data_IF_431461649810
#
_entry.id   IF_431461649810
#
_cell.length_a   1.000
_cell.length_b   1.000
_cell.length_c   1.000
_cell.angle_alpha   90.00
_cell.angle_beta   90.00
_cell.angle_gamma   90.00
#
_symmetry.space_group_name_H-M   'P 1'
#
loop_
_entity.id
_entity.type
_entity.pdbx_description
1 polymer ?
#
# COMPACT_ATOMS: atom_id res chain seq x y z
N UNK A 1 -2.23 -6.56 39.76
CA UNK A 1 -1.62 -7.60 38.91
C UNK A 1 -1.52 -6.52 37.72
N UNK A 2 -0.83 -5.73 37.28
CA UNK A 2 -1.44 -5.09 35.75
C UNK A 2 -0.32 -5.12 34.73
N UNK A 3 -1.57 -5.94 33.97
CA UNK A 3 -0.73 -6.67 32.46
C UNK A 3 -0.83 -5.35 31.18
N UNK A 4 0.47 -4.77 31.52
CA UNK A 4 1.25 -3.61 30.60
C UNK A 4 1.16 -4.80 28.95
N UNK A 5 0.31 -4.25 28.17
CA UNK A 5 0.04 -5.15 26.92
C UNK A 5 1.25 -4.16 26.22
N UNK A 6 2.30 -4.38 25.32
CA UNK A 6 3.07 -3.54 24.64
C UNK A 6 2.59 -3.90 22.84
N UNK A 7 2.44 -2.96 22.44
CA UNK A 7 2.32 -2.69 20.59
C UNK A 7 3.14 -2.54 20.08
N UNK A 8 3.37 -2.90 18.80
CA UNK A 8 4.24 -2.53 17.67
C UNK A 8 3.50 -1.97 16.45
N UNK A 9 3.97 -1.22 16.03
CA UNK A 9 2.96 -0.93 14.60
C UNK A 9 4.45 -0.57 13.58
N UNK A 10 3.83 -1.41 11.84
CA UNK A 10 5.07 -1.41 11.14
C UNK A 10 3.91 -1.39 9.93
N UNK A 11 4.70 -0.36 8.96
CA UNK A 11 3.85 0.33 7.96
C UNK A 11 4.26 1.19 7.53
N UNK A 12 3.38 1.72 6.18
CA UNK A 12 3.98 2.85 5.37
C UNK A 12 2.07 3.45 4.78
N UNK A 13 2.05 4.59 5.91
CA UNK A 13 0.98 5.51 5.45
C UNK A 13 0.51 6.19 4.13
N UNK A 14 1.73 6.01 3.29
CA UNK A 14 1.89 6.71 2.22
C UNK A 14 1.21 5.81 0.85
N UNK A 15 1.19 4.22 1.23
CA UNK A 15 1.13 2.81 0.60
C UNK A 15 -0.97 3.08 0.56
N UNK A 16 -1.22 2.11 -0.03
CA UNK A 16 -2.93 1.79 -0.04
C UNK A 16 -3.61 1.89 0.75
N UNK A 17 -4.93 2.50 0.99
CA UNK A 17 -5.99 2.82 2.15
C UNK A 17 -6.58 1.52 2.33
N UNK A 18 -6.97 1.20 3.38
CA UNK A 18 -7.90 0.19 3.53
C UNK A 18 -8.78 0.02 1.95
N UNK A 19 -8.76 -1.42 1.77
CA UNK A 19 -9.85 -1.75 0.68
C UNK A 19 -11.57 -1.85 0.91
N UNK A 20 -11.92 -2.03 2.03
CA UNK A 20 -13.16 -1.83 2.24
C UNK A 20 -13.45 -1.07 3.84
N UNK A 21 -12.32 -0.73 4.60
CA UNK A 21 -12.38 0.11 5.60
C UNK A 21 -12.91 1.49 5.99
N UNK A 22 -13.49 1.72 6.87
CA UNK A 22 -13.51 3.33 7.72
C UNK A 22 -12.26 3.29 7.88
N UNK A 23 -11.71 5.02 7.67
CA UNK A 23 -10.88 5.69 7.38
C UNK A 23 -9.89 4.97 8.67
N UNK A 24 -8.27 5.13 8.43
CA UNK A 24 -7.85 4.44 9.49
C UNK A 24 -7.90 5.64 10.58
N UNK A 25 -7.72 6.89 10.34
CA UNK A 25 -7.45 8.11 10.81
C UNK A 25 -9.03 9.06 10.91
N UNK A 26 -9.73 9.06 11.91
CA UNK A 26 -10.93 9.98 12.10
C UNK A 26 -10.22 10.87 12.57
N UNK A 27 -10.30 12.38 12.19
CA UNK A 27 -10.28 13.34 12.75
C UNK A 27 -11.87 13.96 13.83
N UNK A 28 -11.26 13.62 14.85
CA UNK A 28 -12.17 13.56 16.54
C UNK A 28 -12.53 15.45 16.73
N UNK A 29 -13.50 15.82 16.73
CA UNK A 29 -14.04 17.09 17.36
C UNK A 29 -13.77 16.91 18.74
N UNK A 30 -13.48 18.34 19.17
CA UNK A 30 -12.82 18.67 21.14
C UNK A 30 -14.29 18.16 21.80
N UNK A 31 -15.76 18.40 21.17
CA UNK A 31 -16.99 17.94 21.72
C UNK A 31 -16.78 16.18 22.25
N UNK A 32 -16.83 15.44 21.04
CA UNK A 32 -16.99 14.41 20.83
C UNK A 32 -15.68 13.56 21.97
N UNK A 33 -14.75 14.64 22.05
CA UNK A 33 -13.25 13.26 22.59
C UNK A 33 -13.77 13.66 24.16
N UNK A 34 -14.08 14.96 24.53
CA UNK A 34 -14.65 15.14 26.31
C UNK A 34 -16.09 14.02 26.92
N UNK A 35 -16.38 14.18 25.24
CA UNK A 35 -18.11 13.00 26.11
C UNK A 35 -17.61 11.92 25.74
N UNK A 36 -17.11 11.49 25.00
CA UNK A 36 -16.73 9.97 24.52
C UNK A 36 -15.44 9.23 25.60
N UNK A 37 -14.70 10.48 25.86
CA UNK A 37 -13.10 9.89 26.57
C UNK A 37 -13.20 10.47 27.60
N UNK A 38 -14.36 10.37 28.26
CA UNK A 38 -14.67 11.45 29.26
C UNK A 38 -13.50 10.29 30.47
N UNK A 39 -12.84 9.47 30.29
CA UNK A 39 -11.80 8.97 31.30
C UNK A 39 -10.63 8.61 31.01
N UNK A 40 -9.79 8.80 29.81
CA UNK A 40 -9.07 8.70 28.83
C UNK A 40 -7.96 9.64 29.25
N UNK A 41 -6.86 9.11 29.45
CA UNK A 41 -5.13 10.35 29.85
C UNK A 41 -5.22 10.62 28.61
N UNK A 42 -4.85 9.99 27.94
CA UNK A 42 -4.24 10.14 26.27
C UNK A 42 -6.02 10.48 25.25
N UNK A 43 -5.85 11.17 24.57
CA UNK A 43 -6.61 11.59 23.59
C UNK A 43 -6.24 11.16 21.87
N UNK A 44 -4.84 11.14 21.91
CA UNK A 44 -3.97 10.79 21.23
C UNK A 44 -2.84 10.02 21.47
N UNK A 45 -3.39 8.71 21.42
CA UNK A 45 -2.26 7.31 22.11
C UNK A 45 -0.99 7.45 20.73
N UNK A 46 -1.47 8.21 19.42
CA UNK A 46 0.07 7.99 18.62
C UNK A 46 0.73 9.28 19.16
N UNK A 47 0.42 10.49 19.33
CA UNK A 47 1.26 11.17 20.30
C UNK A 47 1.76 11.09 21.54
N UNK A 48 1.38 10.64 22.01
CA UNK A 48 1.67 10.29 23.63
C UNK A 48 2.13 8.93 24.38
N UNK A 49 1.61 8.05 23.62
CA UNK A 49 2.28 6.49 23.59
C UNK A 49 3.20 5.78 22.81
N UNK A 50 2.88 6.29 21.15
CA UNK A 50 3.99 5.50 20.28
C UNK A 50 5.33 6.80 20.13
N UNK A 51 6.42 5.48 20.29
CA UNK A 51 7.51 5.87 19.35
C UNK A 51 7.74 6.20 18.26
N UNK A 52 8.30 6.84 17.22
CA UNK A 52 8.16 6.93 15.93
C UNK A 52 9.62 7.10 15.60
N UNK A 53 9.80 5.48 14.73
CA UNK A 53 11.83 5.37 14.14
C UNK A 53 11.18 5.40 12.58
N UNK A 54 11.42 6.06 12.12
CA UNK A 54 11.86 5.86 10.07
C UNK A 54 13.30 5.41 9.49
N UNK A 55 12.26 4.10 9.05
CA UNK A 55 13.30 3.18 8.27
C UNK A 55 13.97 4.36 6.77
N UNK A 56 14.96 4.62 7.01
CA UNK A 56 15.17 5.21 5.47
C UNK A 56 16.38 4.44 4.71
N UNK A 57 16.36 3.87 4.68
CA UNK A 57 17.25 2.29 4.07
C UNK A 57 16.33 1.52 2.85
N UNK A 58 16.30 1.36 1.50
CA UNK A 58 15.97 0.50 0.96
C UNK A 58 16.55 -0.18 0.77
N UNK A 59 16.14 -1.51 1.28
CA UNK A 59 16.71 -2.92 1.17
C UNK A 59 16.34 -3.80 -0.09
N UNK A 60 15.17 -3.31 -0.36
CA UNK A 60 14.17 -3.89 -1.81
C UNK A 60 15.46 -3.61 -2.99
N UNK A 61 15.41 -2.88 -3.38
CA UNK A 61 16.23 -1.89 -4.43
C UNK A 61 17.60 -1.90 -4.44
N UNK A 62 18.45 -2.49 -3.35
CA UNK A 62 19.68 -2.08 -2.75
C UNK A 62 20.57 -2.51 -4.17
N UNK A 63 21.14 -1.52 -4.84
CA UNK A 63 22.25 -1.87 -6.00
C UNK A 63 21.71 -0.79 -7.44
N UNK A 64 20.40 -0.01 -7.51
CA UNK A 64 19.83 0.52 -8.10
C UNK A 64 19.13 2.38 -7.37
N UNK A 65 20.76 2.81 -7.11
CA UNK A 65 20.34 4.42 -6.71
C UNK A 65 19.51 5.14 -7.33
N UNK A 66 19.68 4.89 -8.68
CA UNK A 66 18.29 5.83 -9.60
C UNK A 66 17.04 5.47 -9.45
N UNK A 67 16.87 4.12 -9.02
CA UNK A 67 15.78 3.55 -9.64
C UNK A 67 15.29 4.13 -8.04
N UNK A 68 15.70 3.69 -7.10
CA UNK A 68 15.72 4.23 -5.38
C UNK A 68 15.08 5.31 -5.30
N UNK A 69 15.84 6.48 -6.01
CA UNK A 69 15.49 7.81 -6.12
C UNK A 69 13.73 8.37 -7.01
N UNK A 70 13.45 7.59 -8.15
CA UNK A 70 12.56 7.44 -8.52
C UNK A 70 11.06 6.94 -7.73
N UNK A 71 11.76 6.27 -7.14
CA UNK A 71 10.27 5.74 -6.19
C UNK A 71 10.06 6.46 -5.33
N UNK A 72 11.43 6.91 -4.74
CA UNK A 72 11.12 8.08 -3.45
C UNK A 72 10.23 9.29 -3.79
N UNK A 73 10.40 9.55 -5.34
CA UNK A 73 9.85 10.53 -5.57
C UNK A 73 8.23 10.13 -6.44
N UNK A 74 8.06 8.82 -6.32
CA UNK A 74 6.41 8.61 -6.68
C UNK A 74 5.86 8.77 -5.44
N UNK A 75 6.84 7.86 -4.36
CA UNK A 75 6.14 8.25 -2.88
C UNK A 75 5.65 9.43 -2.38
N UNK A 76 6.37 10.42 -2.83
CA UNK A 76 5.64 11.72 -2.12
C UNK A 76 5.39 12.65 -3.16
N UNK A 77 4.66 11.73 -4.35
CA UNK A 77 4.44 12.60 -5.53
C UNK A 77 4.63 13.48 -6.29
N UNK A 78 5.91 13.41 -6.18
CA UNK A 78 6.72 14.61 -6.77
C UNK A 78 8.07 13.93 -8.46
N UNK A 79 6.65 13.64 -9.25
CA UNK A 79 7.83 13.11 -10.65
C UNK A 79 7.89 14.24 -11.45
N UNK A 80 8.74 13.95 -12.09
CA UNK A 80 9.44 14.55 -13.32
C UNK A 80 9.31 14.25 -14.75
N UNK A 81 9.42 14.69 -15.68
CA UNK A 81 8.88 14.24 -16.79
C UNK A 81 9.67 13.22 -17.17
N UNK A 82 11.22 13.14 -16.70
CA UNK A 82 11.83 11.90 -17.12
C UNK A 82 11.92 11.31 -16.29
N UNK A 83 11.15 11.00 -15.24
CA UNK A 83 10.70 10.06 -14.64
C UNK A 83 9.51 8.84 -15.40
N UNK A 84 8.72 9.69 -15.40
CA UNK A 84 7.57 9.41 -16.19
C UNK A 84 8.05 8.48 -17.86
N UNK A 85 8.76 9.47 -18.73
CA UNK A 85 9.36 8.58 -19.64
C UNK A 85 10.53 7.46 -19.00
N UNK A 86 10.79 7.53 -18.29
CA UNK A 86 11.88 6.10 -17.74
C UNK A 86 11.06 5.03 -16.90
N UNK A 87 9.62 5.44 -16.45
CA UNK A 87 8.93 4.54 -16.61
C UNK A 87 7.87 4.23 -17.59
N UNK A 88 7.76 4.42 -18.31
CA UNK A 88 6.81 4.43 -19.75
C UNK A 88 7.60 3.43 -20.68
N UNK A 89 8.62 3.80 -20.57
CA UNK A 89 10.05 2.68 -21.99
C UNK A 89 9.98 1.73 -20.93
N UNK A 90 9.74 0.86 -19.55
CA UNK A 90 9.80 -0.09 -19.01
C UNK A 90 8.11 -0.69 -19.39
N UNK A 91 7.24 -0.21 -19.81
CA UNK A 91 5.87 -0.79 -20.10
C UNK A 91 6.45 -1.55 -21.10
N UNK A 92 6.31 -3.56 -20.53
CA UNK A 92 6.40 -4.27 -21.38
C UNK A 92 5.03 -4.46 -22.22
N UNK A 93 5.09 -3.98 -23.57
CA UNK A 93 3.87 -4.15 -24.64
C UNK A 93 3.22 -5.96 -24.53
N UNK A 94 2.82 -6.35 -24.03
CA UNK A 94 2.21 -7.68 -23.86
C UNK A 94 1.09 -7.66 -24.53
N UNK A 95 0.62 -8.29 -25.20
CA UNK A 95 -0.75 -8.57 -26.31
C UNK A 95 -1.13 -9.78 -24.80
N UNK A 96 -2.12 -10.05 -24.12
CA UNK A 96 -1.95 -10.48 -23.10
C UNK A 96 -2.58 -12.06 -23.45
N UNK A 97 -3.42 -11.83 -24.57
CA UNK A 97 -3.51 -13.06 -25.39
C UNK A 97 -2.51 -14.05 -26.21
N UNK A 98 -1.40 -13.61 -26.74
CA UNK A 98 -0.16 -14.14 -26.90
C UNK A 98 0.39 -14.82 -26.02
N UNK A 99 0.58 -13.93 -24.58
CA UNK A 99 1.29 -14.82 -23.32
C UNK A 99 0.13 -15.80 -22.50
N UNK A 100 -0.97 -15.86 -22.92
CA UNK A 100 -1.80 -17.18 -22.21
C UNK A 100 -1.74 -18.04 -23.18
N UNK A 101 -1.51 -17.55 -24.84
CA UNK A 101 -1.41 -19.23 -25.37
C UNK A 101 0.15 -19.17 -25.18
N UNK A 102 1.14 -19.07 -24.56
CA UNK A 102 2.66 -19.49 -24.78
C UNK A 102 2.35 -20.26 -23.19
N UNK A 103 1.81 -20.05 -22.22
CA UNK A 103 1.72 -20.15 -20.85
C UNK A 103 0.97 -21.68 -20.90
N UNK A 104 -0.28 -21.59 -21.67
CA UNK A 104 -0.79 -23.21 -22.27
C UNK A 104 -0.13 -24.42 -22.75
N UNK A 105 0.99 -23.59 -23.17
CA UNK A 105 2.40 -24.69 -23.97
C UNK A 105 3.49 -25.28 -22.63
N UNK A 106 2.87 -24.15 -21.89
CA UNK A 106 3.95 -24.44 -20.41
C UNK A 106 3.84 -25.07 -18.84
N UNK A 107 3.93 -26.65 -18.78
CA UNK A 107 3.29 -27.23 -17.94
C UNK A 107 3.71 -26.69 -16.50
N UNK A 108 4.54 -25.93 -16.30
CA UNK A 108 4.71 -25.37 -15.36
C UNK A 108 5.02 -23.73 -14.65
N UNK A 109 4.72 -22.71 -14.91
CA UNK A 109 4.79 -21.61 -14.76
C UNK A 109 4.68 -21.43 -13.39
N UNK A 110 5.71 -20.43 -12.38
CA UNK A 110 5.37 -20.07 -11.32
C UNK A 110 5.11 -18.44 -11.34
N UNK A 111 3.80 -18.08 -11.41
CA UNK A 111 3.27 -17.00 -11.45
C UNK A 111 3.67 -16.21 -10.19
N UNK A 112 4.39 -15.44 -10.41
CA UNK A 112 4.75 -14.03 -9.08
C UNK A 112 3.36 -13.32 -9.33
N UNK A 113 2.48 -12.86 -8.91
CA UNK A 113 1.00 -12.40 -8.90
C UNK A 113 1.88 -10.94 -9.87
N UNK A 114 1.19 -10.68 -11.25
CA UNK A 114 1.51 -8.73 -11.22
C UNK A 114 -0.28 -9.01 -11.89
N UNK A 115 -0.40 -7.76 -10.35
CA UNK A 115 -1.90 -7.18 -10.36
C UNK A 115 -2.23 -5.87 -11.85
N UNK A 116 -2.72 -6.61 -12.79
CA UNK A 116 -2.83 -5.47 -13.65
C UNK A 116 -4.22 -4.76 -13.68
N UNK A 117 -4.12 -3.85 -12.88
CA UNK A 117 -5.47 -2.85 -12.92
C UNK A 117 -5.82 -1.93 -14.12
N UNK A 118 -6.62 -2.52 -14.37
CA UNK A 118 -7.59 -2.62 -15.53
C UNK A 118 -8.02 -0.85 -15.41
N UNK A 119 -7.42 0.11 -16.44
CA UNK A 119 -7.82 1.61 -16.30
C UNK A 119 -8.75 1.20 -16.52
N UNK A 120 -10.00 0.28 -17.11
CA UNK A 120 -11.72 0.60 -17.12
C UNK A 120 -12.00 -0.03 -15.58
N UNK A 121 -12.17 0.56 -14.65
CA UNK A 121 -13.12 0.68 -13.40
C UNK A 121 -14.28 0.18 -13.23
N UNK A 122 -13.93 -1.33 -13.87
CA UNK A 122 -15.29 -2.35 -13.80
C UNK A 122 -14.51 -3.66 -12.99
N UNK A 123 -15.23 -3.70 -11.65
CA UNK A 123 -15.33 -4.52 -10.45
C UNK A 123 -16.06 -5.87 -11.14
N UNK A 124 -14.91 -7.21 -11.48
CA UNK A 124 -15.32 -8.31 -11.41
C UNK A 124 -16.48 -8.77 -10.55
N UNK A 125 -17.55 -8.65 -10.95
CA UNK A 125 -19.01 -9.52 -9.97
C UNK A 125 -18.23 -11.13 -10.25
N UNK A 126 -17.85 -11.66 -8.68
CA UNK A 126 -17.84 -12.97 -9.03
C UNK A 126 -19.21 -13.01 -8.01
N UNK A 127 -20.20 -13.95 -8.73
CA UNK A 127 -21.30 -14.33 -8.59
C UNK A 127 -20.87 -15.66 -8.24
N UNK A 128 -21.05 -15.90 -6.80
CA UNK A 128 -21.13 -17.19 -5.92
C UNK A 128 -21.83 -18.15 -6.37
N UNK A 129 -21.70 -19.13 -7.11
CA UNK A 129 -22.86 -20.55 -7.48
C UNK A 129 -22.05 -21.24 -5.83
N UNK A 130 -23.77 -21.37 -5.21
CA UNK A 130 -23.61 -22.27 -4.25
C UNK A 130 -24.03 -23.58 -4.54
N UNK A 131 -23.23 -24.58 -3.87
CA UNK A 131 -23.38 -25.98 -3.94
C UNK A 131 -23.40 -25.97 -2.80
#
# INVERSE_FOLDING_TARGET
>A
MVWIQKYFFVGDLLQLPPVNGRPVFKKLSSKLVKTRLGAANAVNIWKETVEYDELTINEQQKGDETFFKMLDSVRHGYLTDETIDTLTSRIFKVSIQEKYKELEKTEKIELACFDVIDESGSTPKFDKKQE
#
